data_IF_321789548828
#
_entry.id   IF_321789548828
#
_cell.length_a   1.000
_cell.length_b   1.000
_cell.length_c   1.000
_cell.angle_alpha   90.00
_cell.angle_beta   90.00
_cell.angle_gamma   90.00
#
_symmetry.space_group_name_H-M   'P 1'
#
loop_
_entity.id
_entity.type
_entity.pdbx_description
1 polymer ?
#
# COMPACT_ATOMS: atom_id res chain seq x y z
N UNK A 1 -8.27 -8.70 -0.57
CA UNK A 1 -7.61 -9.71 0.67
C UNK A 1 -6.85 -8.61 1.02
N UNK A 2 -6.90 -8.92 2.53
CA UNK A 2 -5.88 -7.68 3.38
C UNK A 2 -4.95 -7.86 3.20
N UNK A 3 -3.51 -7.34 2.81
CA UNK A 3 -2.27 -7.92 2.90
C UNK A 3 -1.58 -7.56 4.15
N UNK A 4 -2.35 -7.99 5.46
CA UNK A 4 -1.59 -8.14 6.86
C UNK A 4 -0.48 -9.51 7.25
N UNK A 5 0.61 -9.34 7.38
CA UNK A 5 1.29 -10.46 8.31
C UNK A 5 1.06 -10.69 9.59
N UNK A 6 0.83 -11.81 10.20
CA UNK A 6 0.42 -11.44 11.92
C UNK A 6 1.39 -11.80 12.84
N UNK A 7 2.35 -10.30 12.91
CA UNK A 7 3.33 -10.68 13.78
C UNK A 7 3.58 -10.75 14.99
N UNK A 8 4.14 -11.36 16.42
CA UNK A 8 3.90 -11.22 17.54
C UNK A 8 3.71 -9.95 18.25
N UNK A 9 4.71 -9.42 17.72
CA UNK A 9 4.19 -7.77 18.29
C UNK A 9 3.90 -7.09 17.15
N UNK A 10 2.86 -6.75 17.00
CA UNK A 10 2.12 -5.97 15.96
C UNK A 10 3.33 -4.75 15.49
N UNK A 11 3.23 -4.41 14.12
CA UNK A 11 5.13 -4.14 13.39
C UNK A 11 4.32 -3.61 12.12
N UNK A 12 4.60 -2.62 11.56
CA UNK A 12 4.50 -2.22 10.12
C UNK A 12 4.84 -3.53 9.00
N UNK A 13 3.67 -3.75 8.34
CA UNK A 13 3.57 -4.66 7.35
C UNK A 13 2.84 -4.58 6.20
N UNK A 14 2.61 -5.27 5.14
CA UNK A 14 1.94 -5.37 4.20
C UNK A 14 2.63 -4.32 2.94
N UNK A 15 3.33 -3.76 2.87
CA UNK A 15 3.94 -2.74 1.92
C UNK A 15 4.00 -3.64 0.52
N UNK A 16 3.95 -3.63 -0.35
CA UNK A 16 4.05 -3.88 -1.83
C UNK A 16 4.53 -2.88 -2.61
N UNK A 17 6.03 -2.96 -2.96
CA UNK A 17 6.80 -1.88 -3.85
C UNK A 17 6.84 -2.35 -5.13
N UNK A 18 7.08 -1.22 -6.08
CA UNK A 18 7.14 -1.71 -7.69
C UNK A 18 5.92 -1.79 -8.37
N UNK A 19 5.10 -1.43 -8.14
CA UNK A 19 3.72 -0.82 -8.28
C UNK A 19 3.00 -0.14 -9.35
N UNK A 20 2.71 -0.25 -10.07
CA UNK A 20 2.38 0.73 -11.56
C UNK A 20 0.50 0.57 -11.75
N UNK A 21 -0.08 0.02 -11.17
CA UNK A 21 -1.37 -0.57 -11.20
C UNK A 21 -1.93 -1.14 -9.80
N UNK A 22 -3.39 -0.75 -9.25
CA UNK A 22 -4.07 -1.15 -7.85
C UNK A 22 -4.81 -1.01 -8.50
N UNK A 23 -5.80 -2.55 -8.18
CA UNK A 23 -7.41 -2.97 -8.45
C UNK A 23 -8.11 -3.26 -7.29
N UNK A 24 -8.84 -2.65 -6.52
CA UNK A 24 -9.77 -2.88 -5.07
C UNK A 24 -11.08 -2.84 -5.37
N UNK A 25 -11.44 -4.38 -5.16
CA UNK A 25 -13.30 -4.57 -5.50
C UNK A 25 -13.66 -5.47 -4.45
N UNK A 26 -15.05 -4.89 -4.76
CA UNK A 26 -16.11 -5.80 -3.67
C UNK A 26 -16.37 -6.77 -4.06
N UNK A 27 -16.95 -8.01 -4.13
CA UNK A 27 -17.29 -9.08 -4.23
C UNK A 27 -17.96 -9.04 -5.83
N UNK A 28 -18.88 -7.94 -5.95
CA UNK A 28 -19.90 -7.89 -7.39
C UNK A 28 -18.63 -7.41 -8.28
N UNK A 29 -18.13 -7.10 -8.17
CA UNK A 29 -17.00 -6.01 -8.96
C UNK A 29 -16.80 -4.39 -8.98
N UNK A 30 -17.69 -3.84 -8.56
CA UNK A 30 -17.76 -2.45 -8.11
C UNK A 30 -16.03 -2.09 -7.36
N UNK A 31 -15.54 -1.19 -7.33
CA UNK A 31 -14.50 -0.85 -6.79
C UNK A 31 -13.64 0.54 -7.35
N UNK A 32 -12.22 0.63 -6.89
CA UNK A 32 -11.47 1.30 -7.07
C UNK A 32 -10.19 0.94 -8.31
N UNK A 33 -10.03 1.65 -9.25
CA UNK A 33 -8.55 1.39 -9.98
C UNK A 33 -8.00 2.15 -9.76
N UNK A 34 -6.48 2.58 -9.46
CA UNK A 34 -5.29 3.17 -9.30
C UNK A 34 -4.27 3.12 -10.49
N UNK A 35 -4.02 4.16 -11.09
CA UNK A 35 -2.56 3.67 -12.13
C UNK A 35 -2.02 4.97 -11.98
N UNK A 36 -0.39 4.04 -11.94
CA UNK A 36 0.81 5.07 -12.01
C UNK A 36 1.62 4.97 -12.68
N UNK A 37 2.20 6.06 -13.60
CA UNK A 37 3.34 6.01 -14.49
C UNK A 37 4.23 5.50 -14.13
N UNK A 38 4.89 6.10 -13.10
CA UNK A 38 6.18 5.74 -12.02
C UNK A 38 5.36 4.65 -11.02
N UNK A 39 6.03 3.38 -10.63
CA UNK A 39 6.19 2.49 -9.99
C UNK A 39 6.19 3.07 -8.19
N UNK A 40 5.09 3.00 -7.84
CA UNK A 40 4.96 3.41 -5.99
C UNK A 40 4.63 2.12 -5.00
N UNK A 41 4.97 2.68 -3.49
CA UNK A 41 3.94 1.56 -2.97
C UNK A 41 3.02 1.88 -2.16
N UNK A 42 2.41 0.40 -1.82
CA UNK A 42 1.28 1.17 -1.40
C UNK A 42 1.12 -0.06 -0.19
N UNK A 43 0.13 -0.11 0.78
CA UNK A 43 -0.09 -1.15 2.07
C UNK A 43 -2.02 -1.05 1.83
N UNK A 44 -2.61 -1.84 2.78
CA UNK A 44 -3.83 -1.81 2.71
C UNK A 44 -4.43 -2.72 3.39
N UNK A 45 -5.24 -2.21 4.41
CA UNK A 45 -5.54 -2.46 5.96
C UNK A 45 -6.53 -2.62 6.57
N UNK A 46 -7.04 -2.65 7.20
CA UNK A 46 -8.47 -2.89 8.00
C UNK A 46 -8.61 -1.78 9.27
N UNK A 47 -7.50 -1.26 9.77
CA UNK A 47 -6.80 -0.56 10.81
C UNK A 47 -5.41 0.97 10.34
N UNK A 48 -5.92 1.53 11.26
CA UNK A 48 -4.73 2.24 11.35
C UNK A 48 -3.55 2.31 11.59
N UNK A 49 -2.56 2.99 11.08
CA UNK A 49 -1.00 2.89 11.81
C UNK A 49 -0.88 2.78 13.62
N UNK A 50 -1.63 3.68 14.10
CA UNK A 50 -2.05 4.66 15.46
C UNK A 50 -2.40 2.98 16.57
N UNK A 51 -3.04 2.19 15.73
CA UNK A 51 -4.00 0.92 16.34
C UNK A 51 -2.73 0.09 16.62
N UNK A 52 -2.31 -0.20 15.32
CA UNK A 52 -0.51 -0.96 15.33
C UNK A 52 -0.30 -1.31 15.87
N UNK A 53 1.02 0.70 16.57
CA UNK A 53 1.58 1.01 17.28
C UNK A 53 1.46 0.78 18.72
N UNK A 54 -0.57 0.90 19.24
CA UNK A 54 -0.81 0.71 20.85
C UNK A 54 -0.51 -1.13 20.93
N UNK A 55 -1.22 -1.68 20.05
CA UNK A 55 -1.32 -3.37 20.52
C UNK A 55 0.09 -3.89 20.77
N UNK A 56 0.26 -4.88 21.69
CA UNK A 56 0.73 -5.40 22.14
C UNK A 56 0.90 -6.91 21.51
N UNK A 57 -0.42 -6.97 21.38
CA UNK A 57 -0.58 -8.71 20.40
C UNK A 57 -1.38 -8.25 18.93
N UNK A 58 -1.54 -9.01 18.27
CA UNK A 58 -2.71 -9.04 17.19
C UNK A 58 -4.04 -8.68 17.15
N UNK A 59 -4.19 -9.56 17.95
CA UNK A 59 -5.43 -9.52 18.40
C UNK A 59 -6.56 -8.24 19.41
N UNK A 60 -5.26 -7.90 19.64
CA UNK A 60 -5.57 -6.12 20.02
C UNK A 60 -5.79 -5.05 19.39
N UNK A 61 -5.38 -5.35 18.08
CA UNK A 61 -5.55 -4.45 16.64
C UNK A 61 -7.07 -3.91 16.66
N UNK A 62 -7.03 -2.62 17.11
CA UNK A 62 -8.39 -2.00 16.96
C UNK A 62 -8.93 -1.76 15.50
N UNK A 63 -9.61 -2.62 14.70
CA UNK A 63 -10.09 -2.69 13.40
C UNK A 63 -11.30 -1.51 13.15
N UNK A 64 -11.19 -1.07 11.95
CA UNK A 64 -12.29 0.24 11.55
C UNK A 64 -13.01 -0.93 10.42
N UNK A 65 -14.19 -0.09 10.60
CA UNK A 65 -15.24 -0.59 9.24
C UNK A 65 -15.38 -0.57 7.90
N UNK A 66 -14.21 0.48 7.85
CA UNK A 66 -13.93 0.66 6.25
C UNK A 66 -11.65 0.04 6.18
N UNK A 67 -11.55 0.29 4.90
CA UNK A 67 -10.13 0.07 4.88
C UNK A 67 -9.40 1.17 4.68
N UNK A 68 -7.99 0.81 4.99
CA UNK A 68 -6.93 2.13 4.69
C UNK A 68 -6.15 1.73 3.73
N UNK A 69 -6.20 2.66 2.76
CA UNK A 69 -5.46 2.20 1.61
C UNK A 69 -4.01 3.33 1.44
N UNK A 70 -2.82 3.42 1.52
CA UNK A 70 -1.38 3.77 1.86
C UNK A 70 -0.71 3.81 0.10
N UNK A 71 -0.64 4.95 -0.19
CA UNK A 71 0.06 5.14 -1.48
C UNK A 71 1.19 6.00 -1.34
N UNK A 72 2.25 5.92 -1.44
CA UNK A 72 3.28 5.80 -1.51
C UNK A 72 4.28 6.23 -2.35
N UNK A 73 5.07 7.69 -2.50
CA UNK A 73 6.40 7.29 -2.99
C UNK A 73 7.26 6.92 -2.90
N UNK A 74 7.77 6.61 -1.94
CA UNK A 74 8.65 5.45 -0.89
C UNK A 74 8.41 5.39 0.38
N UNK A 75 8.93 4.18 0.94
CA UNK A 75 8.92 4.08 2.55
C UNK A 75 10.18 4.30 2.62
N UNK A 76 10.98 4.45 3.85
CA UNK A 76 12.42 3.84 4.39
C UNK A 76 11.88 2.01 4.84
N UNK A 77 13.50 1.81 4.61
CA UNK A 77 13.62 0.60 4.41
C UNK A 77 14.05 -0.14 6.21
N UNK A 78 13.74 -0.80 6.24
CA UNK A 78 13.55 -1.77 7.51
C UNK A 78 15.00 -1.31 8.64
N UNK A 79 15.79 -1.85 7.85
CA UNK A 79 17.34 -2.46 8.58
C UNK A 79 17.10 -3.46 9.34
N UNK A 80 18.61 -3.20 10.17
CA UNK A 80 18.11 -4.35 11.45
C UNK A 80 18.51 -3.49 12.95
N UNK A 81 17.83 -2.69 12.77
CA UNK A 81 18.28 -1.67 14.39
C UNK A 81 17.22 -2.04 15.16
N UNK A 82 16.98 -3.60 15.34
CA UNK A 82 16.68 -3.99 16.80
C UNK A 82 17.62 -4.41 17.59
N UNK A 83 19.05 -4.71 16.68
CA UNK A 83 19.82 -5.47 17.16
C UNK A 83 21.07 -5.68 16.42
N UNK A 84 21.04 -4.30 15.41
CA UNK A 84 22.13 -4.48 14.28
C UNK A 84 22.50 -3.35 13.47
N UNK A 85 23.17 -3.33 12.41
CA UNK A 85 22.89 -2.16 11.66
C UNK A 85 21.68 -1.20 11.31
N UNK A 86 21.78 -0.10 11.32
CA UNK A 86 21.11 0.86 10.93
C UNK A 86 20.78 0.83 8.92
N UNK A 87 19.89 0.96 8.53
CA UNK A 87 19.29 1.08 6.80
C UNK A 87 21.07 0.88 6.45
N UNK A 88 21.08 0.29 5.17
CA UNK A 88 22.19 0.50 4.38
C UNK A 88 21.96 1.90 3.37
N UNK A 89 22.80 2.78 3.22
CA UNK A 89 22.84 3.90 2.72
C UNK A 89 21.95 4.13 1.04
N UNK A 90 21.92 2.86 0.48
CA UNK A 90 21.11 2.81 -1.06
C UNK A 90 19.40 3.19 -0.39
N UNK A 91 18.77 2.21 0.82
CA UNK A 91 17.22 2.25 0.93
C UNK A 91 17.23 3.02 2.66
N UNK A 92 17.83 3.82 2.35
CA UNK A 92 17.57 5.29 3.59
C UNK A 92 16.80 6.54 2.83
N UNK A 93 15.28 6.51 3.01
CA UNK A 93 14.79 7.88 2.37
C UNK A 93 15.03 9.05 3.21
N UNK A 94 15.61 10.07 2.02
CA UNK A 94 16.13 11.48 2.86
C UNK A 94 15.28 12.25 1.86
N UNK A 95 14.97 13.40 2.63
CA UNK A 95 14.39 14.45 2.11
C UNK A 95 14.71 14.74 0.66
N UNK A 96 13.87 14.87 -0.40
CA UNK A 96 13.98 14.92 -1.82
C UNK A 96 13.03 15.74 -2.05
N UNK A 97 12.95 16.09 -3.22
CA UNK A 97 11.45 16.66 -4.34
C UNK A 97 11.19 15.21 -4.57
N UNK A 98 10.48 15.47 -5.30
CA UNK A 98 9.15 14.26 -5.65
C UNK A 98 7.80 14.43 -6.29
N UNK A 99 7.74 13.53 -7.21
CA UNK A 99 6.56 13.89 -7.86
C UNK A 99 5.84 12.35 -7.62
N UNK A 100 4.40 12.37 -7.32
CA UNK A 100 3.81 11.72 -7.48
C UNK A 100 2.39 12.01 -8.24
N UNK A 101 2.22 10.95 -9.25
CA UNK A 101 1.27 11.20 -10.29
C UNK A 101 0.17 10.05 -10.09
N UNK A 102 -1.38 10.02 -9.98
CA UNK A 102 -1.94 9.02 -9.59
C UNK A 102 -3.13 9.18 -10.62
N UNK A 103 -3.63 8.37 -11.27
CA UNK A 103 -4.99 8.37 -11.91
C UNK A 103 -5.76 7.71 -11.28
N UNK A 104 -7.19 7.68 -10.78
CA UNK A 104 -7.84 7.11 -10.22
C UNK A 104 -9.72 6.45 -11.19
N UNK A 105 -10.10 5.41 -11.42
CA UNK A 105 -10.89 5.07 -11.99
C UNK A 105 -11.87 3.80 -11.10
N UNK A 106 -13.34 4.83 -10.84
CA UNK A 106 -14.42 4.23 -10.61
C UNK A 106 -14.22 2.43 -11.15
N UNK A 107 -14.53 1.17 -11.14
CA UNK A 107 -14.74 -0.07 -11.34
C UNK A 107 -16.29 -0.59 -11.06
N UNK A 108 -16.79 -0.90 -11.97
CA UNK A 108 -18.10 -1.85 -11.98
C UNK A 108 -18.01 -2.87 -12.81
N UNK A 109 -18.69 -3.96 -12.84
CA UNK A 109 -18.70 -5.12 -13.14
C UNK A 109 -18.58 -6.01 -14.96
N UNK A 110 -18.79 -4.31 -15.53
CA UNK A 110 -18.77 -4.23 -16.88
C UNK A 110 -17.67 -3.80 -17.66
N UNK A 111 -17.13 -2.92 -16.74
CA UNK A 111 -15.88 -2.03 -16.93
C UNK A 111 -14.40 -3.05 -16.24
N UNK A 112 -13.94 -3.91 -17.61
CA UNK A 112 -12.74 -4.61 -17.00
C UNK A 112 -11.67 -3.67 -16.61
N UNK A 113 -10.90 -4.08 -15.47
CA UNK A 113 -9.66 -3.26 -15.36
C UNK A 113 -8.78 -3.11 -16.31
N UNK A 114 -8.78 -4.12 -17.33
CA UNK A 114 -7.79 -3.68 -18.82
C UNK A 114 -8.39 -3.22 -19.67
N UNK A 115 -9.49 -3.03 -19.90
CA UNK A 115 -10.11 -1.91 -21.13
C UNK A 115 -9.78 -0.88 -20.72
N UNK A 116 -9.35 -0.15 -19.04
CA UNK A 116 -8.85 1.22 -18.66
C UNK A 116 -7.65 1.53 -18.73
N UNK A 117 -6.94 0.12 -19.00
CA UNK A 117 -5.51 0.23 -18.68
C UNK A 117 -4.54 -0.20 -20.14
N UNK A 118 -5.79 -0.05 -21.31
CA UNK A 118 -4.72 -0.31 -22.53
C UNK A 118 -4.89 1.33 -23.21
N UNK A 119 -6.25 1.40 -22.43
CA UNK A 119 -6.37 3.37 -23.09
C UNK A 119 -5.03 4.08 -22.47
N UNK A 120 -4.15 3.83 -21.77
CA UNK A 120 -2.91 4.61 -21.39
C UNK A 120 -2.06 4.04 -21.45
N UNK A 121 -1.68 2.78 -21.95
CA UNK A 121 -0.02 2.34 -22.54
C UNK A 121 0.14 3.20 -24.02
N UNK A 122 -0.36 3.76 -24.31
CA UNK A 122 -0.82 4.37 -26.16
C UNK A 122 -0.18 6.14 -26.48
N UNK A 123 -0.68 6.57 -25.34
CA UNK A 123 -0.41 8.02 -25.31
C UNK A 123 0.74 8.25 -24.68
#
# INVERSE_FOLDING_TARGET
>A
MLNTIPYIRPQENGNRYGTDAISITDRQGFGLAIISEKPIEFSYHDYDVDALEKACYDHEIAHTAYCILNLDFAQNGIGSNSCGQDQLPPYRLKPQEFDLGLEFYALDPETSFLANAKSIGES
#
